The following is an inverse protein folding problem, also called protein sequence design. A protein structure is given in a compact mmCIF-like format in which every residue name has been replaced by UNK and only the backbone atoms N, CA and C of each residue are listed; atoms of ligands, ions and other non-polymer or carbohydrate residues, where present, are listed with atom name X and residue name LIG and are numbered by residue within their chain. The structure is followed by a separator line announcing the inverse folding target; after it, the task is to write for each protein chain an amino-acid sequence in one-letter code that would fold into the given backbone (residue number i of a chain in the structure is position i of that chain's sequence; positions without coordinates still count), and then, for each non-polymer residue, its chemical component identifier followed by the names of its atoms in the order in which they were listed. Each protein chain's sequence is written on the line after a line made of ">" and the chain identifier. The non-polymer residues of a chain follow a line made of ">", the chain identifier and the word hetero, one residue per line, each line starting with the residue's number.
data_IF_071543595657
#
_entry.id   IF_071543595657
#
_cell.length_a   1.000
_cell.length_b   1.000
_cell.length_c   1.000
_cell.angle_alpha   90.00
_cell.angle_beta   90.00
_cell.angle_gamma   90.00
#
_symmetry.space_group_name_H-M   'P 1'
#
loop_
_entity.id
_entity.type
_entity.pdbx_description
1 polymer ?
#
# COMPACT_ATOMS: atom_id res chain seq x y z
N UNK A 1 19.71 32.66 0.79
CA UNK A 1 19.84 33.81 2.17
C UNK A 1 17.86 33.31 2.30
N UNK A 2 17.66 33.71 3.60
CA UNK A 2 16.09 32.94 4.38
C UNK A 2 16.22 34.66 4.43
N UNK A 3 14.87 34.80 3.33
CA UNK A 3 14.21 36.78 3.78
C UNK A 3 12.83 36.63 4.22
N UNK A 4 12.69 37.16 5.17
CA UNK A 4 10.83 37.85 5.22
C UNK A 4 10.26 37.99 3.77
N UNK A 5 9.29 37.56 3.33
CA UNK A 5 8.40 37.76 2.24
C UNK A 5 8.04 38.99 1.79
N UNK A 6 7.52 39.76 3.85
CA UNK A 6 7.11 41.15 4.08
C UNK A 6 7.88 42.11 3.90
N UNK A 7 8.83 41.93 4.70
CA UNK A 7 10.16 42.89 5.12
C UNK A 7 11.60 43.22 4.39
N UNK A 8 11.48 41.92 3.81
CA UNK A 8 13.03 41.56 3.02
C UNK A 8 14.06 41.64 3.64
N UNK A 9 13.89 41.94 5.12
CA UNK A 9 14.78 41.15 6.02
C UNK A 9 15.23 40.13 6.26
N UNK A 10 16.79 40.07 6.60
CA UNK A 10 17.29 38.68 6.79
C UNK A 10 16.92 37.99 8.26
N UNK A 11 16.63 36.40 7.95
CA UNK A 11 16.85 35.83 9.06
C UNK A 11 17.91 34.72 9.52
N UNK A 12 18.62 34.99 8.90
CA UNK A 12 20.17 34.18 9.06
C UNK A 12 20.36 33.81 10.46
N UNK A 13 19.95 35.27 11.39
CA UNK A 13 20.54 35.16 12.98
C UNK A 13 19.32 35.11 13.85
N UNK A 14 18.23 34.75 13.26
CA UNK A 14 17.39 34.07 14.40
C UNK A 14 17.16 32.46 14.45
N UNK A 15 16.96 32.40 15.49
CA UNK A 15 16.89 30.99 15.82
C UNK A 15 15.81 30.20 15.17
N UNK A 16 16.38 28.73 14.78
CA UNK A 16 15.21 28.10 14.37
C UNK A 16 13.97 27.63 15.24
N UNK A 17 12.75 27.83 15.00
CA UNK A 17 11.45 27.34 15.95
C UNK A 17 10.88 26.42 15.79
N UNK A 18 10.90 25.93 14.58
CA UNK A 18 10.32 24.01 14.58
C UNK A 18 10.92 23.45 12.67
N UNK A 19 10.69 23.03 12.72
CA UNK A 19 10.81 22.13 11.51
C UNK A 19 10.28 20.78 10.79
N UNK A 20 9.70 21.54 9.52
CA UNK A 20 8.39 20.86 9.09
C UNK A 20 9.58 19.93 7.63
N UNK A 21 9.07 18.62 7.83
CA UNK A 21 9.76 17.56 7.32
C UNK A 21 8.25 16.88 6.57
N UNK A 22 8.85 16.67 4.63
CA UNK A 22 8.13 16.41 3.98
C UNK A 22 8.86 15.24 3.55
N UNK A 23 8.22 13.95 2.84
CA UNK A 23 8.75 12.60 2.34
C UNK A 23 8.08 12.60 0.91
N UNK A 24 8.68 12.24 0.17
CA UNK A 24 8.19 11.86 -1.42
C UNK A 24 8.76 10.54 -2.00
N UNK A 25 8.21 9.73 -2.50
CA UNK A 25 8.54 8.01 -2.49
C UNK A 25 8.18 8.19 -3.51
N UNK A 26 8.90 7.69 -4.38
CA UNK A 26 8.80 7.16 -5.32
C UNK A 26 8.79 5.40 -5.58
N UNK A 27 7.79 4.50 -5.85
CA UNK A 27 7.89 3.82 -6.03
C UNK A 27 8.24 2.99 -7.34
N UNK A 28 9.51 3.04 -7.75
CA UNK A 28 9.88 2.30 -8.83
C UNK A 28 9.11 1.02 -10.04
N UNK A 29 8.88 0.62 -10.85
CA UNK A 29 7.64 -0.28 -11.69
C UNK A 29 8.08 -1.54 -10.57
N UNK A 30 7.21 -1.79 -9.80
CA UNK A 30 8.16 -3.61 -9.25
C UNK A 30 7.06 -4.33 -10.52
N UNK A 31 8.54 -5.80 -9.85
CA UNK A 31 8.38 -6.80 -10.85
C UNK A 31 7.48 -7.37 -10.21
N UNK A 32 5.96 -7.71 -10.32
CA UNK A 32 5.16 -8.61 -9.83
C UNK A 32 4.87 -10.04 -10.31
N UNK A 33 5.23 -10.42 -9.15
CA UNK A 33 4.67 -12.41 -9.88
C UNK A 33 3.70 -12.51 -8.60
N UNK A 34 2.98 -12.96 -10.08
CA UNK A 34 1.39 -13.57 -9.81
C UNK A 34 1.01 -15.35 -9.78
N UNK A 35 0.68 -15.84 -8.97
CA UNK A 35 0.38 -17.03 -8.86
C UNK A 35 -1.30 -17.20 -8.77
N UNK A 36 -1.52 -17.63 -9.83
CA UNK A 36 -3.42 -18.18 -10.14
C UNK A 36 -3.32 -18.83 -9.22
N UNK A 37 -4.97 -18.85 -8.71
CA UNK A 37 -5.24 -20.08 -7.53
C UNK A 37 -6.45 -20.48 -8.46
N UNK A 38 -7.03 -21.23 -8.74
CA UNK A 38 -8.58 -22.25 -9.67
C UNK A 38 -8.87 -22.78 -8.29
N UNK A 39 -10.41 -22.41 -8.31
CA UNK A 39 -11.16 -23.66 -7.56
C UNK A 39 -12.11 -23.78 -8.54
N UNK A 40 -12.39 -25.19 -8.60
CA UNK A 40 -13.99 -25.72 -9.23
C UNK A 40 -14.89 -25.62 -8.99
N UNK A 41 -16.24 -24.83 -9.70
CA UNK A 41 -17.27 -25.02 -9.26
C UNK A 41 -18.20 -25.88 -9.47
N UNK A 42 -18.97 -26.53 -9.03
CA UNK A 42 -20.31 -28.05 -9.48
C UNK A 42 -21.52 -27.40 -8.60
N UNK A 43 -22.47 -28.27 -9.96
CA UNK A 43 -23.43 -28.33 -9.37
C UNK A 43 -23.88 -29.31 -8.30
N UNK A 44 -24.78 -29.66 -7.46
CA UNK A 44 -25.24 -30.28 -6.73
C UNK A 44 -26.79 -30.82 -7.24
N UNK A 45 -27.01 -31.73 -8.01
CA UNK A 45 -28.28 -32.40 -8.21
C UNK A 45 -28.97 -32.64 -6.63
N UNK A 46 -28.17 -32.93 -6.11
CA UNK A 46 -28.71 -33.27 -4.44
C UNK A 46 -29.78 -32.55 -3.80
N UNK A 47 -28.77 -31.07 -3.68
CA UNK A 47 -29.43 -30.38 -2.76
C UNK A 47 -29.90 -28.68 -3.51
N UNK A 48 -29.54 -28.85 -5.15
CA UNK A 48 -30.21 -27.53 -6.23
C UNK A 48 -28.98 -26.37 -6.19
N UNK A 49 -27.87 -26.99 -5.07
CA UNK A 49 -27.20 -25.88 -4.82
C UNK A 49 -25.45 -25.68 -6.09
N UNK A 50 -24.93 -24.60 -5.71
CA UNK A 50 -23.71 -24.67 -6.66
C UNK A 50 -22.54 -24.67 -5.28
N UNK A 51 -21.93 -25.30 -5.48
CA UNK A 51 -20.72 -25.63 -4.62
C UNK A 51 -19.25 -24.86 -5.52
N UNK A 52 -18.19 -24.05 -4.31
CA UNK A 52 -16.98 -23.98 -4.63
C UNK A 52 -15.94 -24.70 -4.44
N UNK A 53 -15.21 -25.25 -4.59
CA UNK A 53 -13.70 -25.91 -4.06
C UNK A 53 -13.37 -24.53 -2.74
N UNK A 54 -12.91 -25.42 -1.72
CA UNK A 54 -12.02 -24.18 -1.22
C UNK A 54 -10.65 -24.17 -1.98
N UNK A 55 -10.57 -22.37 -1.14
CA UNK A 55 -9.24 -22.19 -1.69
C UNK A 55 -8.06 -22.25 -0.52
N UNK A 56 -6.65 -22.73 -0.95
CA UNK A 56 -5.48 -22.54 -0.37
C UNK A 56 -5.55 -21.71 0.83
N UNK A 57 -5.11 -21.96 1.94
CA UNK A 57 -4.92 -21.19 3.20
C UNK A 57 -4.13 -20.01 2.88
N UNK A 58 -4.68 -19.09 3.36
CA UNK A 58 -4.19 -17.79 3.09
C UNK A 58 -4.37 -16.62 1.81
N UNK A 59 -5.58 -17.42 1.07
CA UNK A 59 -6.04 -16.85 -0.36
C UNK A 59 -7.37 -16.42 0.17
N UNK A 60 -7.53 -15.26 0.50
CA UNK A 60 -9.24 -14.80 1.17
C UNK A 60 -9.98 -13.46 -0.21
N UNK A 61 -9.02 -13.61 -0.98
CA UNK A 61 -9.79 -12.57 -1.36
C UNK A 61 -8.99 -12.83 -2.97
N UNK A 62 -9.85 -12.67 -4.44
CA UNK A 62 -9.94 -12.41 -5.56
C UNK A 62 -8.86 -12.05 -5.78
N UNK A 63 -7.80 -11.15 -5.50
CA UNK A 63 -6.97 -10.01 -5.38
C UNK A 63 -6.36 -10.30 -4.58
N UNK A 64 -5.04 -10.47 -3.83
CA UNK A 64 -4.75 -9.67 -3.04
C UNK A 64 -2.60 -9.97 -2.88
N UNK A 65 -2.62 -9.27 -2.34
CA UNK A 65 -0.42 -8.89 -2.15
C UNK A 65 -0.68 -10.59 -1.26
N UNK A 66 0.80 -11.18 -2.21
CA UNK A 66 1.39 -11.91 -0.70
C UNK A 66 2.24 -11.32 0.31
N UNK A 67 2.42 -11.85 1.30
CA UNK A 67 2.75 -12.04 2.69
C UNK A 67 4.28 -11.48 2.90
N UNK A 68 5.04 -10.93 1.45
CA UNK A 68 6.78 -10.55 1.23
C UNK A 68 6.18 -8.79 1.51
N UNK A 69 4.86 -8.37 0.77
CA UNK A 69 4.37 -6.55 1.21
C UNK A 69 3.75 -6.40 2.16
N UNK A 70 4.85 -6.07 3.31
CA UNK A 70 4.30 -5.74 4.35
C UNK A 70 4.46 -3.73 4.75
N UNK A 71 3.44 -3.23 4.79
CA UNK A 71 3.92 -1.90 4.84
C UNK A 71 3.91 -1.14 6.27
N UNK A 72 5.02 -0.77 6.53
CA UNK A 72 5.07 0.18 7.37
C UNK A 72 4.71 1.27 7.85
N UNK A 73 4.55 1.90 8.21
CA UNK A 73 3.92 3.55 7.59
C UNK A 73 4.77 3.97 9.25
N UNK A 74 6.08 4.18 9.78
CA UNK A 74 6.41 5.19 10.74
C UNK A 74 5.86 6.61 10.76
N UNK A 75 5.24 7.14 12.17
CA UNK A 75 4.67 8.65 11.88
C UNK A 75 5.92 9.20 12.42
#
# INVERSE_FOLDING_TARGET
>A
MLTCPDCYGSLLSTPVIGIVKRQVFDIPPPKIEVTEHQAEVKYCECCNKTITAAFPAGVLAPVQYGEVIRITVSS
#
